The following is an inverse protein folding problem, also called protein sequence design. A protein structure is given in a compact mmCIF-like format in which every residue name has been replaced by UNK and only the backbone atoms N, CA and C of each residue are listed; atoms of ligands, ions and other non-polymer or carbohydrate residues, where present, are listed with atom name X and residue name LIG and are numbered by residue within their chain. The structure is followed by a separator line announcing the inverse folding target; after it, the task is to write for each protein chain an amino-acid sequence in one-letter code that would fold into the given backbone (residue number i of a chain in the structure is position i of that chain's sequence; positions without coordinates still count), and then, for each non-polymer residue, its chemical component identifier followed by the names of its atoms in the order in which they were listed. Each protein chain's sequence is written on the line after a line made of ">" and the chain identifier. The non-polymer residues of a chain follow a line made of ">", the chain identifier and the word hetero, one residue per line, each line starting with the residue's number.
data_IF_924529066841
#
_entry.id   IF_924529066841
#
_cell.length_a   1.000
_cell.length_b   1.000
_cell.length_c   1.000
_cell.angle_alpha   90.00
_cell.angle_beta   90.00
_cell.angle_gamma   90.00
#
_symmetry.space_group_name_H-M   'P 1'
#
loop_
_entity.id
_entity.type
_entity.pdbx_description
1 polymer ?
#
# COMPACT_ATOMS: atom_id res chain seq x y z
N UNK A 1 -29.47 -6.21 -11.30
CA UNK A 1 -30.63 -5.43 -12.73
C UNK A 1 -31.33 -4.09 -12.78
N UNK A 2 -30.71 -3.70 -14.06
CA UNK A 2 -31.14 -2.42 -14.69
C UNK A 2 -32.90 -2.17 -14.29
N UNK A 3 -33.51 -1.25 -13.98
CA UNK A 3 -34.78 -0.78 -14.68
C UNK A 3 -35.36 -1.35 -16.19
N UNK A 4 -34.62 -1.38 -16.95
CA UNK A 4 -34.72 -1.91 -18.42
C UNK A 4 -35.02 -3.44 -18.42
N UNK A 5 -34.16 -3.82 -17.68
CA UNK A 5 -33.58 -5.44 -18.08
C UNK A 5 -35.08 -6.01 -16.90
N UNK A 6 -35.53 -5.63 -16.27
CA UNK A 6 -36.50 -5.32 -15.27
C UNK A 6 -38.02 -5.46 -16.09
N UNK A 7 -37.83 -4.23 -16.73
CA UNK A 7 -39.14 -4.01 -17.49
C UNK A 7 -39.49 -4.85 -18.80
N UNK A 8 -38.28 -5.46 -19.42
CA UNK A 8 -38.51 -6.26 -20.50
C UNK A 8 -38.92 -8.02 -19.66
N UNK A 9 -38.31 -8.11 -18.60
CA UNK A 9 -39.02 -9.30 -17.85
C UNK A 9 -40.69 -9.56 -17.36
N UNK A 10 -40.86 -8.23 -17.16
CA UNK A 10 -42.57 -8.10 -16.81
C UNK A 10 -43.05 -7.99 -17.96
N UNK A 11 -42.91 -7.79 -18.44
CA UNK A 11 -43.11 -7.87 -20.19
C UNK A 11 -43.44 -9.01 -20.81
N UNK A 12 -42.32 -10.17 -20.36
CA UNK A 12 -42.69 -11.10 -21.21
C UNK A 12 -43.32 -11.86 -20.04
N UNK A 13 -43.68 -11.64 -18.75
CA UNK A 13 -44.07 -12.40 -17.83
C UNK A 13 -45.71 -11.91 -17.76
N UNK A 14 -46.47 -11.33 -19.23
CA UNK A 14 -47.84 -10.87 -19.24
C UNK A 14 -48.10 -9.54 -18.53
N UNK A 15 -46.71 -8.94 -17.67
CA UNK A 15 -47.60 -8.09 -16.70
C UNK A 15 -46.39 -6.35 -17.61
N UNK A 16 -46.41 -5.92 -18.58
CA UNK A 16 -45.38 -4.53 -18.86
C UNK A 16 -45.82 -3.88 -18.24
N UNK A 17 -43.98 -2.86 -17.58
CA UNK A 17 -44.71 -1.87 -16.97
C UNK A 17 -43.78 -0.92 -17.30
N UNK A 18 -43.30 0.24 -17.91
CA UNK A 18 -42.34 1.13 -18.35
C UNK A 18 -40.85 1.24 -17.07
N UNK A 19 -39.69 1.39 -17.49
CA UNK A 19 -38.70 1.60 -16.65
C UNK A 19 -38.70 2.53 -15.44
N UNK A 20 -39.21 3.66 -15.85
CA UNK A 20 -39.61 4.56 -15.03
C UNK A 20 -40.03 4.98 -14.03
N UNK A 21 -41.17 3.70 -13.96
CA UNK A 21 -42.06 3.48 -12.62
C UNK A 21 -41.53 2.71 -11.73
N UNK A 22 -40.77 1.31 -12.69
CA UNK A 22 -39.79 0.26 -11.82
C UNK A 22 -38.92 1.54 -10.82
N UNK A 23 -38.31 2.22 -11.57
CA UNK A 23 -37.42 3.01 -10.94
C UNK A 23 -37.58 3.45 -9.78
N UNK A 24 -39.00 4.01 -9.62
CA UNK A 24 -39.52 5.20 -8.65
C UNK A 24 -39.67 3.73 -7.27
N UNK A 25 -40.45 2.63 -8.60
CA UNK A 25 -40.85 1.94 -6.54
C UNK A 25 -39.51 0.99 -6.12
N UNK A 26 -38.52 0.78 -7.00
CA UNK A 26 -37.35 0.34 -6.13
C UNK A 26 -36.62 1.93 -5.32
N UNK A 27 -36.92 2.79 -5.79
CA UNK A 27 -36.66 4.05 -4.95
C UNK A 27 -37.23 4.07 -3.59
N UNK A 28 -38.66 3.60 -3.75
CA UNK A 28 -40.07 3.94 -2.67
C UNK A 28 -39.80 3.03 -1.80
N UNK A 29 -39.05 1.74 -2.42
CA UNK A 29 -38.61 0.50 -1.51
C UNK A 29 -37.64 0.53 -0.96
N UNK A 30 -36.39 0.88 -1.22
CA UNK A 30 -35.42 1.74 -0.85
C UNK A 30 -34.29 0.87 -1.17
N UNK A 31 -34.66 0.05 -2.19
CA UNK A 31 -33.51 -0.77 -3.48
C UNK A 31 -32.86 0.31 -3.72
N UNK A 32 -31.40 0.09 -3.99
CA UNK A 32 -30.12 0.77 -4.08
C UNK A 32 -29.34 0.00 -4.99
N UNK A 33 -28.90 0.54 -6.13
CA UNK A 33 -27.25 0.43 -6.50
C UNK A 33 -26.33 0.02 -5.31
N UNK A 34 -26.30 -1.25 -5.05
CA UNK A 34 -25.09 -1.33 -3.83
C UNK A 34 -23.45 -1.93 -4.22
N UNK A 35 -22.45 -1.10 -3.42
CA UNK A 35 -21.45 -1.79 -4.14
C UNK A 35 -21.10 -2.73 -3.23
N UNK A 36 -20.16 -3.49 -3.86
CA UNK A 36 -19.55 -5.10 -3.05
C UNK A 36 -19.15 -4.28 -1.90
N UNK A 37 -19.46 -4.89 -0.71
CA UNK A 37 -18.38 -4.62 0.36
C UNK A 37 -17.45 -5.81 0.40
N UNK A 38 -16.37 -5.23 0.94
CA UNK A 38 -14.79 -6.48 1.39
C UNK A 38 -14.82 -6.60 2.80
N UNK A 39 -16.22 -7.23 3.66
CA UNK A 39 -15.97 -7.13 4.77
C UNK A 39 -15.96 -8.76 5.72
N UNK A 40 -15.92 -9.69 4.12
CA UNK A 40 -15.94 -10.62 5.29
C UNK A 40 -14.56 -11.45 5.15
N UNK A 41 -13.87 -11.73 6.67
CA UNK A 41 -12.85 -11.98 6.57
C UNK A 41 -12.16 -13.20 5.63
N UNK A 42 -11.03 -12.90 5.29
CA UNK A 42 -11.09 -14.19 4.22
C UNK A 42 -10.33 -15.63 5.00
N UNK A 43 -10.06 -15.52 6.56
CA UNK A 43 -9.95 -16.26 7.65
C UNK A 43 -10.31 -15.69 9.15
N UNK A 44 -9.58 -16.50 9.85
CA UNK A 44 -9.23 -16.03 11.26
C UNK A 44 -7.94 -16.75 11.53
N UNK A 45 -7.25 -15.97 12.45
CA UNK A 45 -5.64 -16.65 12.90
C UNK A 45 -5.76 -16.36 14.35
N UNK A 46 -5.82 -17.89 15.33
CA UNK A 46 -5.93 -17.45 16.33
C UNK A 46 -5.04 -16.38 17.13
N UNK A 47 -4.51 -16.20 16.76
CA UNK A 47 -3.11 -14.74 17.31
C UNK A 47 -2.93 -13.57 16.83
N UNK A 48 -4.44 -13.43 15.98
CA UNK A 48 -4.79 -12.41 15.26
C UNK A 48 -5.38 -11.15 16.34
N UNK A 49 -5.71 -11.08 17.36
CA UNK A 49 -6.12 -9.96 18.55
C UNK A 49 -4.64 -9.68 19.32
N UNK A 50 -4.02 -11.05 19.60
CA UNK A 50 -2.97 -10.59 20.32
C UNK A 50 -2.10 -10.52 19.47
N UNK A 51 -1.93 -10.15 18.54
CA UNK A 51 -0.99 -9.34 17.26
C UNK A 51 -0.69 -7.91 17.57
N UNK A 52 -2.61 -7.67 17.09
CA UNK A 52 -2.98 -5.91 17.10
C UNK A 52 -2.43 -5.23 18.44
N UNK A 53 -2.70 -6.22 19.70
CA UNK A 53 -2.29 -5.56 21.23
C UNK A 53 -0.49 -5.27 21.13
N UNK A 54 -0.10 -6.38 20.43
CA UNK A 54 1.07 -6.50 20.17
C UNK A 54 2.12 -5.20 19.72
N UNK A 55 1.21 -4.80 18.63
CA UNK A 55 1.45 -3.63 17.88
C UNK A 55 1.09 -2.53 18.12
N UNK A 56 -0.28 -2.35 18.82
CA UNK A 56 -0.68 -0.95 19.53
C UNK A 56 0.54 -0.95 21.19
N UNK A 57 0.94 -1.46 21.63
CA UNK A 57 2.33 -1.80 22.73
C UNK A 57 3.36 -1.41 21.87
N UNK A 58 3.95 -1.15 20.88
CA UNK A 58 5.15 -1.48 20.45
C UNK A 58 4.99 0.28 19.72
N UNK A 59 3.58 0.33 19.04
CA UNK A 59 3.15 1.89 18.97
C UNK A 59 3.74 2.86 20.29
N UNK A 60 2.79 2.43 21.23
CA UNK A 60 3.07 3.77 22.52
C UNK A 60 4.37 3.54 22.70
N UNK A 61 4.81 3.01 22.84
CA UNK A 61 6.64 2.45 23.45
C UNK A 61 7.39 3.28 22.98
N UNK A 62 7.01 3.18 21.52
CA UNK A 62 7.90 4.33 20.53
C UNK A 62 7.66 5.83 20.51
N UNK A 63 6.06 5.56 20.61
CA UNK A 63 5.79 7.34 20.49
C UNK A 63 6.06 7.87 22.00
N UNK A 64 6.15 6.76 22.86
CA UNK A 64 6.59 7.39 24.61
C UNK A 64 8.04 7.98 24.33
N UNK A 65 8.93 6.58 23.87
CA UNK A 65 10.72 7.28 23.93
C UNK A 65 10.49 8.00 22.95
N UNK A 66 10.00 8.75 22.18
CA UNK A 66 10.10 10.02 21.37
C UNK A 66 10.46 9.45 19.82
N UNK A 67 10.70 7.88 20.11
CA UNK A 67 11.33 7.26 18.47
C UNK A 67 10.57 7.86 17.51
N UNK A 68 10.83 7.33 16.57
CA UNK A 68 9.95 7.26 15.42
C UNK A 68 9.52 5.62 14.77
N UNK A 69 8.38 5.68 13.95
CA UNK A 69 7.39 4.56 13.55
C UNK A 69 6.90 4.75 12.99
N UNK A 70 6.94 3.81 11.62
CA UNK A 70 6.38 4.21 10.42
C UNK A 70 5.21 3.08 9.92
N UNK A 71 4.00 3.53 8.81
CA UNK A 71 3.36 2.33 8.48
C UNK A 71 3.93 2.00 6.82
N UNK A 72 4.02 1.12 6.30
CA UNK A 72 5.15 0.89 5.16
C UNK A 72 4.30 -0.27 4.46
N UNK A 73 4.39 0.04 3.09
CA UNK A 73 3.28 -1.07 2.28
C UNK A 73 3.40 -0.61 0.70
N UNK A 74 3.42 -1.76 -0.17
CA UNK A 74 3.69 -1.83 -1.60
C UNK A 74 1.81 -1.61 -2.03
N UNK A 75 2.14 -0.43 -2.79
CA UNK A 75 0.56 -0.33 -3.22
C UNK A 75 0.33 -1.17 -4.84
N UNK A 76 -0.58 -1.58 -5.16
CA UNK A 76 -1.11 -2.54 -6.47
C UNK A 76 -0.30 -1.72 -7.70
N UNK A 77 0.37 -1.92 -8.53
CA UNK A 77 1.25 -2.32 -9.16
C UNK A 77 0.21 -1.43 -10.37
N UNK A 78 1.03 -0.05 -10.91
CA UNK A 78 0.39 0.51 -12.17
C UNK A 78 0.84 0.59 -13.21
N UNK A 79 0.39 0.78 -14.67
CA UNK A 79 1.35 0.81 -16.11
C UNK A 79 1.27 2.10 -16.53
N UNK A 80 1.90 2.50 -17.19
CA UNK A 80 2.56 3.64 -18.04
C UNK A 80 1.77 3.56 -19.52
N UNK A 81 1.06 4.34 -19.79
CA UNK A 81 0.86 4.85 -21.24
C UNK A 81 -0.53 4.68 -21.04
N UNK A 82 -1.36 4.86 -22.19
CA UNK A 82 -2.46 5.78 -22.77
C UNK A 82 -3.69 4.68 -21.89
N UNK A 83 -3.74 3.50 -20.57
CA UNK A 83 -4.55 2.44 -20.20
C UNK A 83 -5.75 2.95 -19.94
N UNK A 84 -7.06 2.70 -20.10
CA UNK A 84 -7.99 3.14 -19.13
C UNK A 84 -7.79 3.33 -17.82
N UNK A 85 -7.92 4.28 -17.38
CA UNK A 85 -8.17 4.24 -15.49
C UNK A 85 -9.85 5.22 -15.13
N UNK A 86 -10.05 4.36 -14.01
CA UNK A 86 -11.25 4.58 -13.53
C UNK A 86 -11.45 5.66 -12.96
N UNK A 87 -12.52 6.78 -13.22
CA UNK A 87 -12.79 8.18 -12.73
C UNK A 87 -13.56 9.00 -13.57
N UNK A 88 -13.86 10.07 -13.33
CA UNK A 88 -14.44 11.11 -13.53
C UNK A 88 -13.52 12.61 -13.30
N UNK A 89 -13.15 13.64 -14.13
CA UNK A 89 -12.02 14.59 -13.75
C UNK A 89 -13.09 16.10 -14.59
N UNK A 90 -13.03 17.08 -14.35
CA UNK A 90 -13.44 18.32 -14.70
C UNK A 90 -12.51 18.78 -16.09
N UNK A 91 -13.22 18.22 -17.27
CA UNK A 91 -12.33 19.16 -17.91
C UNK A 91 -13.06 19.71 -19.12
N UNK A 92 -12.18 20.62 -20.17
CA UNK A 92 -12.71 21.01 -21.69
C UNK A 92 -12.56 20.20 -22.56
N UNK A 93 -11.87 18.67 -22.21
CA UNK A 93 -11.77 17.58 -23.53
C UNK A 93 -11.51 16.55 -22.16
N UNK A 94 -12.15 15.35 -23.33
CA UNK A 94 -11.41 13.74 -22.57
C UNK A 94 -10.36 13.42 -23.01
N UNK A 95 -9.66 12.68 -22.09
CA UNK A 95 -8.62 12.04 -22.41
C UNK A 95 -8.84 10.71 -23.00
N UNK A 96 -7.82 10.55 -24.18
CA UNK A 96 -7.77 9.36 -24.62
C UNK A 96 -7.06 8.19 -24.41
N UNK A 97 -7.80 7.18 -24.47
CA UNK A 97 -7.43 5.44 -23.78
C UNK A 97 -7.64 5.20 -24.95
N UNK A 98 -6.64 3.56 -24.69
CA UNK A 98 -6.86 2.63 -25.74
C UNK A 98 -8.25 1.80 -25.64
N UNK A 99 -8.79 1.12 -26.24
CA UNK A 99 -10.07 0.62 -26.52
C UNK A 99 -9.99 -0.49 -25.41
N UNK A 100 -8.72 -1.14 -25.36
CA UNK A 100 -8.38 -2.38 -23.71
C UNK A 100 -7.48 -2.55 -23.56
N UNK A 101 -7.07 -2.60 -22.30
CA UNK A 101 -6.39 -2.40 -21.20
C UNK A 101 -5.33 -3.69 -21.36
N UNK A 102 -4.54 -4.20 -21.83
CA UNK A 102 -3.62 -5.10 -22.23
C UNK A 102 -2.41 -4.23 -21.16
N UNK A 103 -1.76 -5.42 -20.41
CA UNK A 103 -0.55 -4.52 -20.14
C UNK A 103 0.70 -4.60 -20.81
N UNK A 104 0.47 -5.37 -22.39
CA UNK A 104 1.49 -5.62 -22.83
C UNK A 104 1.60 -4.31 -23.40
N UNK A 105 0.64 -3.21 -23.93
CA UNK A 105 0.54 -1.85 -24.23
C UNK A 105 1.11 -0.89 -23.75
N UNK A 106 0.95 -1.65 -22.47
CA UNK A 106 1.82 -0.21 -21.45
C UNK A 106 3.17 0.32 -22.17
N UNK A 107 3.63 1.26 -21.71
CA UNK A 107 4.81 1.62 -22.20
C UNK A 107 5.96 1.67 -20.83
N UNK A 108 5.08 1.11 -19.45
CA UNK A 108 6.17 0.46 -18.19
C UNK A 108 5.39 0.33 -17.09
N UNK A 109 6.19 -0.27 -16.18
CA UNK A 109 5.42 -0.97 -14.73
C UNK A 109 5.77 0.73 -13.97
N UNK A 110 4.89 0.67 -12.87
CA UNK A 110 5.29 1.65 -11.50
C UNK A 110 5.01 1.13 -11.05
N UNK A 111 5.94 0.66 -9.37
CA UNK A 111 5.87 -0.36 -8.86
C UNK A 111 5.84 1.28 -7.47
N UNK A 112 4.16 1.69 -6.65
CA UNK A 112 4.55 2.68 -5.99
C UNK A 112 4.63 1.69 -4.38
N UNK A 113 5.74 1.97 -3.66
CA UNK A 113 6.24 1.96 -2.20
C UNK A 113 5.75 2.83 -1.61
N UNK A 114 4.93 2.69 -0.42
CA UNK A 114 4.82 4.05 0.45
C UNK A 114 5.27 4.03 1.82
N UNK A 115 5.45 5.11 2.57
CA UNK A 115 5.93 4.92 3.74
C UNK A 115 5.02 6.27 4.50
N UNK A 116 4.61 5.94 5.40
CA UNK A 116 3.71 6.69 5.97
C UNK A 116 4.15 7.30 7.50
N UNK A 117 4.48 8.19 7.57
CA UNK A 117 5.02 9.08 9.05
C UNK A 117 3.87 9.57 9.90
N UNK A 118 3.10 8.75 10.62
CA UNK A 118 2.11 9.11 11.73
C UNK A 118 2.16 10.42 12.52
N UNK A 119 3.57 10.72 12.95
CA UNK A 119 3.93 11.83 13.39
C UNK A 119 3.91 13.40 12.77
N UNK A 120 4.43 12.85 11.70
CA UNK A 120 4.44 14.29 10.82
C UNK A 120 3.39 14.51 10.15
N UNK A 121 2.52 13.68 10.10
CA UNK A 121 1.15 13.49 8.83
C UNK A 121 2.33 13.47 7.59
N UNK A 122 2.89 12.68 7.35
CA UNK A 122 3.55 12.82 6.11
C UNK A 122 3.96 11.35 5.48
N UNK A 123 3.20 11.44 4.22
CA UNK A 123 3.40 10.46 2.93
C UNK A 123 4.32 10.56 2.42
N UNK A 124 5.30 9.33 1.70
CA UNK A 124 6.16 9.51 0.73
C UNK A 124 5.84 8.22 -0.02
N UNK A 125 6.22 8.64 -1.23
CA UNK A 125 5.95 7.14 -2.57
C UNK A 125 7.25 7.54 -3.16
N UNK A 126 7.84 6.15 -3.22
CA UNK A 126 8.83 5.73 -4.00
C UNK A 126 8.50 5.13 -4.56
N UNK A 127 8.89 5.42 -6.04
CA UNK A 127 7.84 4.62 -7.66
C UNK A 127 8.99 3.86 -8.28
N UNK A 128 9.41 2.79 -8.27
CA UNK A 128 9.82 1.45 -8.70
C UNK A 128 9.43 1.26 -10.10
N UNK A 129 10.74 1.52 -10.98
CA UNK A 129 10.27 0.83 -12.13
C UNK A 129 10.75 -0.14 -12.85
N UNK A 130 10.74 -1.02 -12.05
CA UNK A 130 11.37 -2.69 -12.38
C UNK A 130 10.17 -3.56 -11.65
N UNK A 131 10.31 -3.80 -10.30
CA UNK A 131 10.22 -5.28 -9.71
C UNK A 131 9.81 -5.19 -8.32
N UNK A 132 8.89 -5.42 -7.82
CA UNK A 132 8.22 -5.27 -6.22
C UNK A 132 9.25 -6.75 -5.58
N UNK A 133 10.42 -6.04 -4.72
CA UNK A 133 10.94 -7.07 -4.29
C UNK A 133 11.56 -7.03 -2.56
N UNK A 134 11.87 -7.58 -1.85
CA UNK A 134 11.97 -7.12 -0.73
C UNK A 134 13.38 -6.05 -0.47
N UNK A 135 14.07 -6.37 -1.45
CA UNK A 135 15.48 -5.32 -1.95
C UNK A 135 14.72 -4.08 -2.03
N UNK A 136 13.68 -3.73 -3.22
CA UNK A 136 12.96 -2.54 -3.73
C UNK A 136 12.53 -2.06 -2.24
N UNK A 137 11.72 -2.55 -1.28
CA UNK A 137 11.08 -2.53 -0.31
C UNK A 137 11.79 -1.52 0.57
N UNK A 138 13.13 -2.50 0.93
CA UNK A 138 13.83 -1.54 2.11
C UNK A 138 14.84 -0.78 1.15
N UNK A 139 15.34 -0.76 -0.32
CA UNK A 139 15.90 0.80 -1.11
C UNK A 139 14.86 1.86 -0.85
N UNK A 140 13.60 1.52 -0.87
CA UNK A 140 12.55 2.54 -0.91
C UNK A 140 12.44 3.11 0.56
N UNK A 141 12.83 2.10 1.67
CA UNK A 141 12.98 2.73 2.75
C UNK A 141 14.10 4.12 3.29
N UNK A 142 15.29 3.06 2.94
CA UNK A 142 16.82 3.52 3.09
C UNK A 142 17.02 4.84 2.36
N UNK A 143 16.19 5.25 0.81
CA UNK A 143 16.09 6.38 0.69
C UNK A 143 15.15 7.34 1.61
N UNK A 144 14.00 6.90 1.49
CA UNK A 144 12.77 8.26 3.10
C UNK A 144 14.08 8.57 3.51
N UNK A 145 14.66 7.40 4.21
CA UNK A 145 15.33 7.86 5.66
C UNK A 145 16.20 9.03 5.70
N UNK A 146 17.25 9.11 4.78
CA UNK A 146 18.51 9.38 4.02
C UNK A 146 17.86 10.72 3.58
N UNK A 147 16.70 10.69 2.92
CA UNK A 147 16.16 12.38 2.23
C UNK A 147 15.41 13.29 3.55
N UNK A 148 14.87 12.62 4.50
CA UNK A 148 13.60 12.87 4.94
C UNK A 148 13.58 12.43 6.65
N UNK A 149 14.17 11.27 6.53
CA UNK A 149 13.86 10.31 8.28
C UNK A 149 14.65 11.14 9.00
N UNK A 150 16.16 11.03 8.72
CA UNK A 150 17.34 11.19 9.49
C UNK A 150 17.60 12.61 10.22
N UNK A 151 16.84 13.24 9.24
CA UNK A 151 16.83 15.06 9.36
C UNK A 151 15.67 15.22 10.37
N UNK A 152 14.48 14.32 10.16
CA UNK A 152 13.40 14.78 11.52
C UNK A 152 13.42 14.11 12.89
N UNK A 153 14.27 12.93 12.62
CA UNK A 153 14.73 12.14 13.90
C UNK A 153 16.00 12.33 14.13
N UNK A 154 16.87 13.52 14.53
CA UNK A 154 18.31 13.30 14.61
C UNK A 154 18.52 12.47 15.62
N UNK A 155 18.01 12.27 16.61
CA UNK A 155 18.21 11.43 17.92
C UNK A 155 17.60 9.72 17.91
N UNK A 156 17.12 9.81 17.26
CA UNK A 156 16.43 8.32 17.13
C UNK A 156 17.47 7.34 17.61
N UNK A 157 17.36 6.28 18.03
CA UNK A 157 18.09 5.38 18.55
C UNK A 157 17.31 4.03 17.92
N UNK A 158 16.28 4.13 17.48
CA UNK A 158 15.66 2.87 17.07
C UNK A 158 14.13 3.46 16.09
N UNK A 159 14.26 2.12 15.04
CA UNK A 159 12.97 2.13 13.84
C UNK A 159 12.45 1.38 14.00
N UNK A 160 10.80 2.19 14.36
CA UNK A 160 9.69 0.71 14.52
C UNK A 160 9.46 0.68 12.82
N UNK A 161 8.66 -0.65 11.95
CA UNK A 161 8.13 -0.24 11.38
C UNK A 161 7.16 -1.45 11.00
N UNK A 162 5.59 -1.05 10.80
CA UNK A 162 4.57 -1.85 10.77
C UNK A 162 4.34 -2.49 9.40
N UNK A 163 4.26 -3.23 8.90
CA UNK A 163 3.81 -3.83 7.42
C UNK A 163 2.66 -4.79 7.82
N UNK A 164 2.39 -5.43 6.32
CA UNK A 164 1.88 -6.42 6.07
C UNK A 164 3.41 -7.65 6.31
N UNK A 165 2.37 -8.69 6.44
CA UNK A 165 3.14 -10.07 6.30
C UNK A 165 3.50 -10.60 4.53
N UNK A 166 3.28 -10.13 3.99
CA UNK A 166 2.80 -10.80 2.07
C UNK A 166 4.11 -9.63 1.11
N UNK A 167 4.13 -10.47 0.46
CA UNK A 167 4.77 -9.54 -1.22
C UNK A 167 6.35 -9.58 -0.55
N UNK A 168 6.50 -7.96 -0.69
CA UNK A 168 8.35 -8.15 -0.15
C UNK A 168 8.63 -7.43 0.84
N UNK A 169 7.03 -7.98 1.58
CA UNK A 169 7.06 -7.39 2.99
C UNK A 169 6.94 -9.11 4.19
N UNK A 170 7.64 -9.96 3.31
CA UNK A 170 7.53 -11.78 4.06
C UNK A 170 8.13 -11.78 4.74
N UNK A 171 7.21 -11.94 5.79
CA UNK A 171 7.12 -12.78 7.49
C UNK A 171 8.07 -13.87 7.32
N UNK A 172 8.02 -14.81 6.38
CA UNK A 172 8.31 -15.89 6.53
C UNK A 172 9.11 -16.15 5.35
N UNK A 173 9.59 -15.02 4.89
CA UNK A 173 11.06 -15.45 3.90
C UNK A 173 12.47 -14.64 4.31
N UNK A 174 13.32 -15.40 4.78
CA UNK A 174 14.36 -15.17 5.00
C UNK A 174 15.22 -14.38 3.99
N UNK A 175 15.20 -14.16 2.98
CA UNK A 175 15.67 -13.20 2.20
C UNK A 175 15.09 -11.53 2.34
N UNK A 176 13.99 -11.44 3.36
CA UNK A 176 13.67 -10.35 3.56
C UNK A 176 13.93 -9.90 4.80
N UNK A 177 14.23 -10.89 5.33
CA UNK A 177 15.50 -10.69 6.76
C UNK A 177 16.68 -10.05 6.13
N UNK A 178 17.15 -10.73 5.56
CA UNK A 178 18.58 -10.60 5.24
C UNK A 178 18.63 -9.01 4.43
N UNK A 179 18.11 -8.49 3.60
CA UNK A 179 18.18 -7.06 3.07
C UNK A 179 17.27 -6.41 4.00
N UNK A 180 16.71 -6.81 4.78
CA UNK A 180 16.45 -5.59 6.47
C UNK A 180 17.64 -5.50 7.24
N UNK A 181 18.44 -6.25 7.23
CA UNK A 181 19.97 -6.64 8.53
C UNK A 181 20.55 -5.08 7.79
N UNK A 182 20.83 -5.51 6.15
CA UNK A 182 22.10 -4.85 4.88
C UNK A 182 21.18 -3.31 5.35
N UNK A 183 19.47 -2.93 5.31
CA UNK A 183 18.75 -1.89 5.54
C UNK A 183 19.69 -1.00 7.07
N UNK A 184 19.45 -1.91 8.17
CA UNK A 184 19.68 -1.56 9.27
C UNK A 184 20.96 -1.56 9.33
N UNK A 185 22.14 -1.86 8.80
CA UNK A 185 23.49 -1.99 8.48
C UNK A 185 23.62 -0.26 8.39
N UNK A 186 23.15 -0.23 6.72
CA UNK A 186 23.17 1.10 6.10
C UNK A 186 22.63 2.47 6.71
N UNK A 187 21.38 2.41 7.25
CA UNK A 187 21.21 3.01 8.38
C UNK A 187 21.90 3.60 9.67
N UNK A 188 22.50 2.66 9.85
CA UNK A 188 23.18 2.63 11.36
C UNK A 188 22.27 2.02 12.67
N UNK A 189 20.54 2.17 12.40
CA UNK A 189 19.90 1.98 13.70
C UNK A 189 19.37 0.52 13.70
N UNK A 190 19.20 0.22 14.96
CA UNK A 190 18.13 -0.81 14.88
C UNK A 190 16.86 -0.90 14.37
N UNK A 191 16.43 -1.75 13.86
CA UNK A 191 14.70 -1.72 13.06
C UNK A 191 14.30 -2.91 13.43
N UNK A 192 12.99 -2.49 14.16
CA UNK A 192 12.11 -3.26 14.82
C UNK A 192 10.89 -3.60 12.90
N UNK A 193 10.63 -4.70 13.03
CA UNK A 193 9.50 -5.17 12.71
C UNK A 193 8.46 -5.47 13.06
N UNK A 194 7.12 -4.85 12.76
CA UNK A 194 6.15 -5.89 13.24
C UNK A 194 4.78 -6.33 12.24
N UNK A 195 4.69 -7.11 11.94
CA UNK A 195 3.70 -7.76 10.72
C UNK A 195 2.49 -7.25 11.23
N UNK A 196 1.52 -7.27 10.40
CA UNK A 196 0.16 -7.53 10.67
C UNK A 196 -0.34 -8.78 10.36
N UNK A 197 -1.60 -9.81 10.58
CA UNK A 197 -1.47 -10.87 10.80
C UNK A 197 -1.90 -11.42 9.56
N UNK A 198 -2.12 -12.60 8.89
CA UNK A 198 -2.82 -12.48 7.25
C UNK A 198 -4.28 -12.12 7.29
N UNK A 199 -4.59 -12.09 6.00
CA UNK A 199 -5.71 -10.81 5.77
C UNK A 199 -6.37 -10.03 6.62
N UNK A 200 -5.14 -9.45 7.56
CA UNK A 200 -5.19 -7.42 8.10
C UNK A 200 -4.91 -6.84 7.23
N UNK A 201 -4.69 -6.56 6.05
CA UNK A 201 -3.55 -5.45 5.57
C UNK A 201 -4.38 -3.90 5.66
N UNK A 202 -5.83 -4.22 5.50
CA UNK A 202 -6.77 -2.94 5.41
C UNK A 202 -6.34 -2.46 6.93
N UNK A 203 -5.90 -2.90 8.15
CA UNK A 203 -5.36 -2.68 9.71
C UNK A 203 -3.83 -1.49 9.73
N UNK A 204 -3.50 -2.00 8.19
CA UNK A 204 -2.25 -1.45 8.24
C UNK A 204 -2.97 0.24 8.33
N UNK A 205 -1.82 1.02 8.47
CA UNK A 205 -2.32 2.69 8.66
C UNK A 205 -2.15 3.26 7.56
N UNK A 206 -0.92 2.92 6.50
CA UNK A 206 -0.92 3.46 5.65
C UNK A 206 -2.04 2.96 4.35
N UNK A 207 -2.47 2.11 4.22
CA UNK A 207 -3.88 1.65 3.57
C UNK A 207 -5.00 2.61 3.69
N UNK A 208 -5.12 2.96 5.24
CA UNK A 208 -6.22 4.18 5.89
C UNK A 208 -6.35 5.77 5.57
N UNK A 209 -4.84 5.69 5.75
CA UNK A 209 -4.26 7.67 6.39
C UNK A 209 -3.46 7.86 4.85
N UNK A 210 -3.44 7.24 4.11
CA UNK A 210 -2.06 7.67 3.04
C UNK A 210 -2.83 7.21 1.90
N UNK A 211 -2.76 5.88 0.98
CA UNK A 211 -3.12 5.34 0.00
C UNK A 211 -4.62 5.73 -0.62
N UNK A 212 -5.80 6.23 0.03
CA UNK A 212 -7.20 6.48 -0.39
C UNK A 212 -6.65 7.74 -1.07
N UNK A 213 -5.80 8.55 -0.16
CA UNK A 213 -5.49 10.01 -0.81
C UNK A 213 -4.74 9.89 -2.12
N UNK A 214 -3.53 9.50 -2.21
CA UNK A 214 -3.25 8.84 -3.64
C UNK A 214 -4.16 8.32 -4.26
N UNK A 215 -5.17 7.23 -4.18
CA UNK A 215 -5.94 6.89 -5.43
C UNK A 215 -7.19 8.11 -5.68
N UNK A 216 -7.61 8.61 -4.71
CA UNK A 216 -8.29 9.94 -4.65
C UNK A 216 -7.55 11.16 -6.29
N UNK A 217 -6.12 11.71 -5.72
CA UNK A 217 -5.56 12.22 -6.73
C UNK A 217 -5.12 11.84 -8.15
N UNK A 218 -4.97 10.27 -8.45
CA UNK A 218 -4.98 10.03 -9.58
C UNK A 218 -6.24 9.41 -10.05
N UNK A 219 -7.53 9.64 -9.45
CA UNK A 219 -8.82 9.31 -10.05
C UNK A 219 -9.02 9.70 -11.16
N UNK A 220 -9.34 8.69 -12.21
CA UNK A 220 -9.64 9.37 -13.65
C UNK A 220 -8.64 10.27 -14.43
N UNK A 221 -7.56 10.38 -14.19
CA UNK A 221 -6.32 10.90 -14.85
C UNK A 221 -5.26 9.94 -15.23
N UNK A 222 -4.83 9.92 -16.93
CA UNK A 222 -4.15 9.32 -17.41
C UNK A 222 -2.65 8.77 -16.70
N UNK A 223 -2.03 7.62 -16.60
CA UNK A 223 -0.69 7.64 -16.16
C UNK A 223 0.08 7.62 -17.64
N UNK A 224 0.06 8.80 -18.64
CA UNK A 224 0.58 8.66 -19.84
C UNK A 224 1.99 8.73 -19.89
N UNK A 225 2.63 9.56 -19.34
CA UNK A 225 3.90 9.60 -18.69
C UNK A 225 4.45 9.51 -17.24
N UNK A 226 5.74 8.90 -17.12
CA UNK A 226 5.95 9.10 -15.43
C UNK A 226 5.73 10.63 -15.03
N UNK A 227 5.92 11.61 -15.32
CA UNK A 227 6.05 12.73 -14.83
C UNK A 227 4.18 13.14 -14.44
N UNK A 228 3.63 12.43 -14.99
CA UNK A 228 2.31 12.70 -14.89
C UNK A 228 1.98 12.28 -13.67
N UNK A 229 2.43 11.00 -13.91
CA UNK A 229 1.99 9.93 -12.22
C UNK A 229 2.50 10.83 -11.17
N UNK A 230 3.97 11.17 -11.79
CA UNK A 230 4.68 11.65 -9.86
C UNK A 230 3.95 12.85 -9.92
N UNK A 231 3.77 14.04 -10.82
CA UNK A 231 2.89 14.92 -10.67
C UNK A 231 1.01 14.93 -9.76
N UNK A 232 0.46 13.89 -10.07
CA UNK A 232 -0.50 13.74 -9.57
C UNK A 232 -0.10 13.07 -8.22
N UNK A 233 0.68 12.24 -7.80
CA UNK A 233 0.76 11.43 -6.80
C UNK A 233 1.20 12.27 -5.69
N UNK A 234 2.30 13.35 -5.77
CA UNK A 234 2.66 14.11 -5.07
C UNK A 234 1.69 15.46 -4.86
N UNK A 235 0.44 15.61 -5.52
CA UNK A 235 -1.01 16.90 -5.56
C UNK A 235 -1.78 16.12 -4.76
N UNK A 236 -1.45 14.81 -3.94
CA UNK A 236 -2.49 14.18 -2.61
C UNK A 236 -1.79 15.24 -1.42
N UNK A 237 -3.08 15.64 -0.80
CA UNK A 237 -3.08 15.74 0.17
C UNK A 237 -4.77 16.44 0.78
N UNK A 238 -4.46 16.64 2.45
CA UNK A 238 -5.89 16.48 2.61
C UNK A 238 -6.11 17.80 3.39
N UNK A 239 -7.25 18.47 3.65
CA UNK A 239 -6.99 19.53 4.27
C UNK A 239 -7.18 19.73 6.03
N UNK A 240 -6.96 18.59 6.76
CA UNK A 240 -5.70 17.95 8.12
C UNK A 240 -4.53 17.80 7.67
N UNK A 241 -3.78 18.34 6.96
CA UNK A 241 -2.49 18.61 6.66
C UNK A 241 -1.86 17.49 6.14
N UNK A 242 -2.07 16.61 6.02
CA UNK A 242 -1.17 15.07 5.29
C UNK A 242 -0.42 15.94 3.79
N UNK A 243 0.74 15.61 3.82
CA UNK A 243 2.07 16.15 2.66
C UNK A 243 2.40 14.83 1.82
N UNK A 244 2.05 14.97 0.81
CA UNK A 244 2.85 13.78 0.21
C UNK A 244 4.29 13.89 -0.88
N UNK A 245 4.94 13.28 -0.90
CA UNK A 245 6.54 13.26 -1.38
C UNK A 245 6.39 12.16 -2.26
N UNK A 246 7.40 12.58 -3.38
CA UNK A 246 7.50 11.18 -4.66
C UNK A 246 8.52 11.39 -4.95
N UNK A 247 9.55 10.16 -4.96
CA UNK A 247 10.43 9.98 -5.61
C UNK A 247 10.59 9.06 -6.52
N UNK A 248 11.74 9.04 -7.74
CA UNK A 248 11.08 7.18 -8.29
C UNK A 248 12.48 6.57 -8.08
N UNK A 249 12.67 5.61 -7.93
CA UNK A 249 13.85 4.60 -8.19
C UNK A 249 14.02 4.20 -9.45
N UNK A 250 14.93 4.45 -10.35
CA UNK A 250 14.94 3.46 -11.19
C UNK A 250 16.51 2.55 -12.00
N UNK A 251 16.59 2.03 -10.48
CA UNK A 251 17.53 0.71 -10.17
C UNK A 251 16.56 -0.71 -10.18
N UNK A 252 17.32 -1.37 -11.05
CA UNK A 252 16.90 -2.67 -11.51
C UNK A 252 16.95 -3.81 -10.19
N UNK A 253 15.64 -4.25 -10.01
CA UNK A 253 15.74 -5.19 -8.99
C UNK A 253 15.37 -6.64 -9.70
N UNK A 254 16.11 -7.81 -9.27
CA UNK A 254 15.98 -9.26 -9.83
C UNK A 254 15.20 -9.76 -9.09
N UNK A 255 14.01 -10.37 -10.01
CA UNK A 255 13.53 -11.79 -9.17
C UNK A 255 14.05 -12.97 -8.89
N UNK A 256 13.36 -13.60 -8.10
CA UNK A 256 13.87 -15.21 -7.58
C UNK A 256 14.95 -15.00 -6.82
N UNK A 257 15.34 -14.24 -6.18
CA UNK A 257 16.52 -14.05 -5.22
C UNK A 257 15.38 -14.80 -4.01
N UNK A 258 16.43 -15.96 -3.56
CA UNK A 258 15.85 -16.63 -2.34
C UNK A 258 17.17 -16.65 -1.18
N UNK A 259 16.95 -16.50 0.00
CA UNK A 259 18.03 -16.59 0.74
C UNK A 259 19.04 -18.02 0.79
N UNK A 260 20.71 -17.92 0.40
CA UNK A 260 21.34 -19.05 0.70
C UNK A 260 21.55 -19.45 1.38
N UNK A 261 22.33 -20.52 1.92
CA UNK A 261 22.41 -21.42 3.23
C UNK A 261 23.29 -20.44 3.67
N UNK A 262 24.15 -19.66 3.57
CA UNK A 262 25.25 -18.83 4.08
C UNK A 262 24.77 -17.57 4.54
N UNK A 263 23.53 -17.06 4.09
CA UNK A 263 22.48 -15.81 4.15
C UNK A 263 22.16 -16.80 5.55
N UNK A 264 21.34 -17.12 5.44
CA UNK A 264 20.86 -17.67 6.51
C UNK A 264 21.53 -17.91 7.95
N UNK A 265 22.74 -18.46 7.87
CA UNK A 265 23.87 -18.90 8.87
C UNK A 265 23.95 -17.98 9.58
N UNK A 266 24.49 -16.94 8.69
CA UNK A 266 24.73 -15.38 9.14
C UNK A 266 23.85 -14.28 9.18
N UNK A 267 22.62 -14.82 10.02
CA UNK A 267 21.15 -13.56 9.77
C UNK A 267 21.46 -13.47 11.42
N UNK A 268 21.56 -12.26 11.75
CA UNK A 268 21.29 -11.74 13.35
C UNK A 268 20.11 -11.43 14.14
N UNK A 269 19.39 -11.69 12.92
CA UNK A 269 17.56 -11.13 13.65
C UNK A 269 17.53 -11.33 15.04
N UNK A 270 17.18 -10.60 16.03
CA UNK A 270 16.71 -10.90 16.74
C UNK A 270 15.20 -10.90 17.29
N UNK A 271 14.80 -11.83 17.39
CA UNK A 271 13.09 -12.50 17.28
C UNK A 271 12.48 -12.16 18.98
N UNK A 272 11.48 -11.84 18.92
CA UNK A 272 10.72 -11.07 19.83
C UNK A 272 10.39 -12.31 20.78
N UNK A 273 10.15 -12.37 22.04
CA UNK A 273 9.68 -13.93 22.46
C UNK A 273 8.02 -13.88 22.23
N UNK A 274 7.35 -12.64 21.45
CA UNK A 274 6.01 -12.79 21.61
C UNK A 274 6.04 -13.05 20.10
N UNK A 275 5.14 -13.76 19.50
CA UNK A 275 4.98 -14.15 18.33
C UNK A 275 5.92 -13.75 17.48
N UNK A 276 6.74 -14.26 17.32
CA UNK A 276 8.69 -13.96 16.60
C UNK A 276 8.40 -14.07 15.06
N UNK A 277 7.58 -15.04 15.00
CA UNK A 277 7.17 -14.72 13.25
C UNK A 277 6.73 -13.66 12.62
N UNK A 278 6.21 -12.37 13.57
CA UNK A 278 5.85 -11.28 13.06
C UNK A 278 6.58 -10.25 13.61
N UNK A 279 6.99 -10.36 14.85
CA UNK A 279 7.99 -9.25 15.18
C UNK A 279 9.40 -9.79 15.31
N UNK A 280 10.13 -9.08 15.04
CA UNK A 280 11.48 -9.40 14.97
C UNK A 280 12.35 -7.47 14.83
N UNK A 281 13.74 -7.98 15.21
CA UNK A 281 14.42 -6.59 15.03
C UNK A 281 15.81 -7.08 14.31
N UNK A 282 16.16 -6.37 13.51
CA UNK A 282 17.24 -6.27 12.67
C UNK A 282 18.48 -5.32 13.64
N UNK A 283 19.38 -5.75 13.86
CA UNK A 283 20.18 -4.80 14.35
C UNK A 283 21.78 -4.75 13.50
N UNK A 284 22.44 -3.52 13.51
CA UNK A 284 23.30 -2.81 12.86
C UNK A 284 24.31 -3.67 13.38
N UNK A 285 25.29 -4.15 12.10
CA UNK A 285 26.57 -4.62 12.25
C UNK A 285 27.39 -3.72 12.77
N UNK A 286 28.10 -3.49 14.28
CA UNK A 286 29.15 -2.34 14.40
C UNK A 286 30.59 -2.97 13.27
#
# INVERSE_FOLDING_TARGET
>A
MSPQDLSERLAKMGTPVGKDAIAQWLEDAGIRRRQIRKDIPGGEHPDRDRQFERIAELVSQYETAGEPWFSIDTKAKEHLGLLYRKGRVRGNRSFEAFDHDFPSWADGVLIPHGIFDPKANLGHINLGLSRDTSEFACESFRRFWNKFGHRRYPDATSILLTCDGGGSNSASKYIFKYDLERLSDSIGLPIRIAHYPPYCSKYNQIERRFFPHIGRACSGMLFDCLDTAVSLMRGAKTRTGLRTTVAVIKRVFETGRTATQDMKDNLTIVYDDLLPKWNYVANPRT
#
